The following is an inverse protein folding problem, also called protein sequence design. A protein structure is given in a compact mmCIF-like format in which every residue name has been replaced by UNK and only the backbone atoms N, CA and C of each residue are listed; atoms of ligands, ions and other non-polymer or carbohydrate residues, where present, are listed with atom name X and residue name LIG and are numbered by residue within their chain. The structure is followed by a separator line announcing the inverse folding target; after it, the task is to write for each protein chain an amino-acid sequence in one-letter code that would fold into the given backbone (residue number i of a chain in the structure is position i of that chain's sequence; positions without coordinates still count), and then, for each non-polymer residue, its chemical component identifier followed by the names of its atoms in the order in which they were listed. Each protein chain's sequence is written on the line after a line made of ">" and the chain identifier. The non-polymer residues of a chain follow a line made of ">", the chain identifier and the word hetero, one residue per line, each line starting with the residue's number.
data_IF_401058493560
#
_entry.id   IF_401058493560
#
_cell.length_a   1.000
_cell.length_b   1.000
_cell.length_c   1.000
_cell.angle_alpha   90.00
_cell.angle_beta   90.00
_cell.angle_gamma   90.00
#
_symmetry.space_group_name_H-M   'P 1'
#
loop_
_entity.id
_entity.type
_entity.pdbx_description
1 polymer ?
#
# COMPACT_ATOMS: atom_id res chain seq x y z
N UNK A 1 10.31 -1.64 -32.12
CA UNK A 1 9.66 -2.96 -33.53
C UNK A 1 9.57 -2.07 -35.09
N UNK A 2 8.74 -0.81 -35.20
CA UNK A 2 8.84 0.00 -36.24
C UNK A 2 10.06 0.24 -37.23
N UNK A 3 10.94 0.40 -36.34
CA UNK A 3 11.86 1.19 -37.29
C UNK A 3 12.90 0.16 -37.48
N UNK A 4 12.37 -1.22 -36.54
CA UNK A 4 13.33 -2.56 -37.24
C UNK A 4 12.71 -3.16 -38.73
N UNK A 5 11.44 -3.03 -38.57
CA UNK A 5 10.36 -3.68 -39.56
C UNK A 5 10.77 -2.47 -40.63
N UNK A 6 10.62 -1.07 -40.73
CA UNK A 6 10.94 -0.40 -42.06
C UNK A 6 12.75 -0.43 -42.30
N UNK A 7 13.43 -1.14 -41.73
CA UNK A 7 14.96 -0.62 -41.84
C UNK A 7 15.71 0.28 -41.57
N UNK A 8 14.83 1.00 -40.52
CA UNK A 8 15.70 2.52 -40.18
C UNK A 8 16.31 2.18 -39.29
N UNK A 9 17.24 1.60 -38.70
CA UNK A 9 18.10 1.33 -37.60
C UNK A 9 19.09 2.78 -37.62
N UNK A 10 19.14 3.39 -38.31
CA UNK A 10 19.70 4.85 -37.75
C UNK A 10 19.15 5.34 -36.49
N UNK A 11 17.72 5.71 -36.93
CA UNK A 11 16.40 5.72 -36.22
C UNK A 11 16.28 5.20 -34.77
N UNK A 12 16.55 3.77 -34.64
CA UNK A 12 16.49 2.98 -33.67
C UNK A 12 17.20 3.66 -32.39
N UNK A 13 18.64 3.78 -32.99
CA UNK A 13 20.04 3.74 -31.67
C UNK A 13 19.91 4.74 -30.88
N UNK A 14 19.05 5.95 -31.39
CA UNK A 14 18.67 7.29 -30.23
C UNK A 14 17.67 6.54 -29.05
N UNK A 15 16.69 5.60 -29.71
CA UNK A 15 15.84 5.02 -29.00
C UNK A 15 16.32 3.71 -27.65
N UNK A 16 17.05 3.25 -28.44
CA UNK A 16 18.03 2.14 -27.41
C UNK A 16 18.81 3.30 -26.67
N UNK A 17 19.43 4.39 -26.53
CA UNK A 17 20.36 4.77 -25.90
C UNK A 17 19.72 5.80 -24.65
N UNK A 18 18.47 6.08 -24.94
CA UNK A 18 17.24 6.41 -23.74
C UNK A 18 16.88 5.26 -23.01
N UNK A 19 16.93 4.18 -23.53
CA UNK A 19 16.75 2.97 -22.75
C UNK A 19 17.60 2.66 -21.72
N UNK A 20 18.80 2.79 -22.62
CA UNK A 20 20.20 2.31 -21.94
C UNK A 20 20.84 3.19 -20.68
N UNK A 21 20.55 4.19 -21.18
CA UNK A 21 20.68 5.74 -20.11
C UNK A 21 19.93 5.61 -19.25
N UNK A 22 18.42 5.04 -19.16
CA UNK A 22 17.63 4.83 -17.88
C UNK A 22 18.05 3.55 -17.40
N UNK A 23 18.62 2.57 -18.01
CA UNK A 23 19.54 1.16 -17.55
C UNK A 23 20.35 1.48 -16.83
N UNK A 24 21.24 2.24 -17.19
CA UNK A 24 23.02 2.57 -16.53
C UNK A 24 22.40 3.97 -15.43
N UNK A 25 21.69 4.54 -15.42
CA UNK A 25 21.30 5.42 -14.33
C UNK A 25 20.54 4.27 -12.96
N UNK A 26 20.37 3.17 -13.15
CA UNK A 26 19.88 2.10 -12.39
C UNK A 26 21.31 1.33 -11.59
N UNK A 27 22.65 1.48 -12.10
CA UNK A 27 23.47 0.26 -11.59
C UNK A 27 24.36 1.38 -10.08
N UNK A 28 24.10 2.86 -10.24
CA UNK A 28 24.44 3.04 -8.29
C UNK A 28 23.16 2.66 -7.21
N UNK A 29 22.45 2.06 -7.67
CA UNK A 29 21.31 1.65 -7.06
C UNK A 29 21.10 0.43 -6.41
N UNK A 30 22.19 -0.39 -7.82
CA UNK A 30 22.55 -2.27 -7.30
C UNK A 30 22.76 -2.70 -5.72
N UNK A 31 24.06 -1.64 -5.16
CA UNK A 31 23.92 -2.67 -3.86
C UNK A 31 23.28 -2.68 -3.31
N UNK A 32 22.54 -1.45 -2.97
CA UNK A 32 20.96 -0.96 -2.09
C UNK A 32 19.62 -2.26 -2.47
N UNK A 33 19.56 -2.63 -3.94
CA UNK A 33 18.32 -3.36 -4.36
C UNK A 33 18.97 -4.79 -3.73
N UNK A 34 20.17 -5.11 -4.06
CA UNK A 34 20.65 -6.35 -3.76
C UNK A 34 20.85 -6.97 -1.88
N UNK A 35 20.94 -5.23 -1.36
CA UNK A 35 20.81 -5.70 0.12
C UNK A 35 19.69 -5.46 0.69
N UNK A 36 18.23 -4.98 -0.46
CA UNK A 36 16.96 -4.93 -0.10
C UNK A 36 16.48 -6.09 -0.21
N UNK A 37 17.05 -6.89 -1.39
CA UNK A 37 16.16 -8.55 -1.34
C UNK A 37 16.56 -9.48 -0.49
N UNK A 38 17.73 -9.32 0.83
CA UNK A 38 17.45 -9.93 1.78
C UNK A 38 16.41 -10.30 2.93
N UNK A 39 15.51 -8.86 3.02
CA UNK A 39 14.64 -8.80 3.90
C UNK A 39 13.19 -8.68 3.05
N UNK A 40 13.18 -7.91 1.73
CA UNK A 40 12.34 -8.12 0.99
C UNK A 40 11.76 -9.36 0.58
N UNK A 41 12.51 -11.00 0.84
CA UNK A 41 11.72 -11.85 1.17
C UNK A 41 10.11 -12.03 1.98
N UNK A 42 10.60 -11.31 2.99
CA UNK A 42 9.37 -11.17 4.45
C UNK A 42 8.18 -10.56 3.78
N UNK A 43 8.10 -9.78 2.53
CA UNK A 43 7.04 -8.79 2.13
C UNK A 43 6.34 -9.97 0.82
N UNK A 44 6.94 -10.86 0.42
CA UNK A 44 6.75 -11.99 -1.18
C UNK A 44 5.82 -12.33 -0.20
N UNK A 45 4.54 -11.68 -0.78
CA UNK A 45 3.17 -12.81 -0.96
C UNK A 45 2.13 -13.69 -1.90
N UNK A 46 3.32 -13.25 -3.37
CA UNK A 46 3.34 -14.19 -4.67
C UNK A 46 2.33 -13.37 -5.32
N UNK A 47 2.38 -12.99 -6.70
CA UNK A 47 1.32 -12.39 -7.55
C UNK A 47 0.09 -13.39 -8.32
N UNK A 48 -0.96 -12.59 -8.66
CA UNK A 48 -2.05 -13.53 -8.74
C UNK A 48 -2.47 -12.39 -9.54
N UNK A 49 -2.34 -12.50 -11.14
CA UNK A 49 -3.28 -11.82 -12.05
C UNK A 49 -5.03 -11.30 -11.81
N UNK A 50 -5.55 -12.45 -10.96
CA UNK A 50 -6.70 -12.25 -10.50
C UNK A 50 -6.48 -10.99 -9.53
N UNK A 51 -5.94 -10.90 -8.15
CA UNK A 51 -5.36 -9.82 -7.45
C UNK A 51 -5.09 -8.40 -8.34
N UNK A 52 -4.16 -8.69 -9.37
CA UNK A 52 -3.57 -7.32 -10.13
C UNK A 52 -4.93 -6.63 -10.93
N UNK A 53 -5.52 -7.89 -11.16
CA UNK A 53 -7.38 -7.14 -11.88
C UNK A 53 -8.27 -6.41 -11.01
N UNK A 54 -8.35 -6.84 -9.85
CA UNK A 54 -9.16 -6.12 -8.60
C UNK A 54 -8.27 -4.77 -8.46
N UNK A 55 -7.04 -4.58 -8.67
CA UNK A 55 -6.49 -3.36 -7.91
C UNK A 55 -6.45 -2.46 -9.26
N UNK A 56 -6.22 -3.15 -10.22
CA UNK A 56 -6.21 -2.08 -11.64
C UNK A 56 -7.90 -1.80 -11.64
N UNK A 57 -8.57 -2.63 -11.43
CA UNK A 57 -10.00 -2.26 -11.30
C UNK A 57 -10.79 -1.33 -10.11
N UNK A 58 -9.67 -1.39 -9.49
CA UNK A 58 -10.27 -0.02 -7.96
C UNK A 58 -9.29 1.34 -8.75
N UNK A 59 -8.20 1.21 -9.12
CA UNK A 59 -7.39 2.58 -9.65
C UNK A 59 -8.21 3.39 -10.83
N UNK A 60 -8.63 1.88 -11.74
CA UNK A 60 -9.81 2.86 -13.09
C UNK A 60 -11.03 2.71 -12.51
N UNK A 61 -11.49 2.69 -11.63
CA UNK A 61 -13.33 2.63 -10.92
C UNK A 61 -13.53 3.95 -10.24
N UNK A 62 -12.65 4.43 -10.09
CA UNK A 62 -12.91 6.05 -9.03
C UNK A 62 -13.37 6.81 -10.51
N UNK A 63 -14.11 7.67 -10.14
CA UNK A 63 -14.81 7.74 -8.76
C UNK A 63 -16.05 6.62 -8.90
N UNK A 64 -16.81 6.16 -9.99
CA UNK A 64 -17.77 5.36 -10.55
C UNK A 64 -17.37 3.78 -11.03
N UNK A 65 -17.63 2.63 -10.05
CA UNK A 65 -17.03 1.47 -10.58
C UNK A 65 -17.74 1.43 -12.30
N UNK A 66 -18.25 1.55 -13.07
CA UNK A 66 -17.94 1.00 -14.04
C UNK A 66 -17.13 1.99 -15.24
N UNK A 67 -16.57 3.10 -14.51
CA UNK A 67 -15.18 3.81 -15.43
C UNK A 67 -14.29 2.42 -15.89
N UNK A 68 -14.00 1.59 -15.14
CA UNK A 68 -12.84 0.63 -15.25
C UNK A 68 -13.45 0.16 -16.59
N UNK A 69 -14.89 -0.01 -17.38
CA UNK A 69 -15.78 -0.49 -18.53
C UNK A 69 -14.82 0.53 -19.40
N UNK A 70 -14.73 1.89 -19.10
CA UNK A 70 -14.61 3.21 -20.22
C UNK A 70 -12.60 2.62 -20.64
N UNK A 71 -12.30 2.26 -19.40
CA UNK A 71 -10.78 2.11 -19.96
C UNK A 71 -10.76 0.80 -20.41
N UNK A 72 -11.38 -0.18 -20.09
CA UNK A 72 -11.43 -1.95 -20.91
C UNK A 72 -11.64 -1.02 -22.51
N UNK A 73 -13.06 -0.85 -22.19
CA UNK A 73 -13.24 -0.63 -23.89
C UNK A 73 -12.56 0.52 -24.55
N UNK A 74 -11.63 1.86 -24.16
CA UNK A 74 -10.62 2.33 -24.98
C UNK A 74 -9.65 1.18 -25.41
N UNK A 75 -8.69 0.74 -24.20
CA UNK A 75 -7.99 -0.51 -24.76
C UNK A 75 -8.11 -1.18 -25.79
N UNK A 76 -9.30 -1.83 -26.13
CA UNK A 76 -9.93 -2.90 -26.76
C UNK A 76 -9.96 -2.07 -27.95
N UNK A 77 -10.42 -0.83 -27.94
CA UNK A 77 -10.77 0.18 -29.41
C UNK A 77 -8.92 0.87 -29.79
N UNK A 78 -8.16 0.76 -29.07
CA UNK A 78 -6.45 1.04 -29.68
C UNK A 78 -6.13 -0.91 -30.32
N UNK A 79 -6.29 -1.86 -29.61
CA UNK A 79 -6.08 -2.88 -29.89
C UNK A 79 -6.64 -2.82 -31.45
N UNK A 80 -7.92 -2.85 -31.56
CA UNK A 80 -8.47 -3.07 -32.66
C UNK A 80 -8.34 -2.26 -33.74
N UNK A 81 -7.89 -1.11 -33.87
CA UNK A 81 -7.50 -0.04 -34.29
C UNK A 81 -6.19 -0.37 -34.87
N UNK A 82 -4.76 -0.82 -33.85
CA UNK A 82 -3.34 -1.22 -34.24
C UNK A 82 -3.81 -2.48 -35.22
N UNK A 83 -4.33 -3.13 -35.34
CA UNK A 83 -5.22 -4.32 -35.76
C UNK A 83 -5.40 -4.31 -37.42
N UNK A 84 -6.76 -3.37 -36.84
CA UNK A 84 -6.91 -2.73 -38.44
C UNK A 84 -6.00 -1.99 -39.54
N UNK A 85 -5.01 -1.38 -38.78
CA UNK A 85 -4.52 -0.47 -39.71
C UNK A 85 -3.06 -1.45 -40.23
N UNK A 86 -2.63 -2.24 -39.27
CA UNK A 86 -1.96 -3.54 -39.48
C UNK A 86 -2.59 -4.71 -41.04
N UNK A 87 -3.57 -4.86 -40.96
CA UNK A 87 -3.81 -5.70 -41.71
C UNK A 87 -4.97 -5.31 -43.16
N UNK A 88 -5.14 -3.93 -42.82
CA UNK A 88 -6.55 -3.88 -43.70
C UNK A 88 -6.73 -2.27 -44.51
N UNK A 89 -5.96 -1.59 -43.85
CA UNK A 89 -5.50 -0.14 -44.35
C UNK A 89 -4.09 0.59 -44.45
N UNK A 90 -3.16 -0.52 -44.66
CA UNK A 90 -1.90 0.11 -44.91
C UNK A 90 -1.46 0.95 -45.52
N UNK A 91 -2.37 0.95 -46.92
CA UNK A 91 -2.10 2.22 -47.91
C UNK A 91 -3.20 3.41 -47.70
N UNK A 92 -4.32 3.12 -46.59
CA UNK A 92 -5.67 4.36 -47.25
C UNK A 92 -4.96 5.55 -45.78
N UNK A 93 -4.09 5.38 -45.29
CA UNK A 93 -3.79 6.43 -43.97
C UNK A 93 -2.96 7.09 -44.42
N UNK A 94 -2.39 8.71 -44.08
CA UNK A 94 -1.20 9.17 -43.99
C UNK A 94 -0.19 8.24 -43.49
N UNK A 95 1.28 8.78 -43.99
CA UNK A 95 2.31 7.79 -43.48
C UNK A 95 2.68 7.96 -41.70
N UNK A 96 2.66 9.21 -41.50
CA UNK A 96 2.60 10.05 -40.26
C UNK A 96 1.83 9.08 -39.71
N UNK A 97 -0.15 9.32 -39.40
CA UNK A 97 -0.98 8.86 -39.01
C UNK A 97 -0.53 6.63 -38.44
N UNK A 98 -0.42 7.07 -39.96
CA UNK A 98 -0.18 5.36 -39.41
C UNK A 98 0.91 4.89 -38.46
N UNK A 99 2.09 5.38 -38.62
CA UNK A 99 3.54 5.06 -37.97
C UNK A 99 3.40 5.26 -36.53
N UNK A 100 2.31 6.53 -36.34
CA UNK A 100 1.62 6.31 -34.74
C UNK A 100 1.04 5.86 -34.01
N UNK A 101 -0.19 5.21 -35.05
CA UNK A 101 -1.39 3.94 -34.50
C UNK A 101 -0.28 2.98 -34.01
N UNK A 102 0.40 2.57 -35.43
CA UNK A 102 1.46 1.38 -34.89
C UNK A 102 2.18 1.43 -33.83
N UNK A 103 3.17 2.37 -33.91
CA UNK A 103 3.97 2.97 -32.54
C UNK A 103 3.76 2.47 -31.37
N UNK A 104 2.12 3.36 -31.00
CA UNK A 104 1.43 3.98 -29.77
C UNK A 104 1.14 2.46 -29.37
N UNK A 105 0.29 1.63 -30.55
CA UNK A 105 -0.09 0.34 -30.16
C UNK A 105 0.67 -0.75 -29.76
N UNK A 106 2.08 -0.96 -30.44
CA UNK A 106 3.09 -1.67 -29.91
C UNK A 106 3.66 -1.26 -28.61
N UNK A 107 3.57 -0.62 -28.34
CA UNK A 107 4.17 0.23 -27.05
C UNK A 107 3.34 0.07 -26.13
N UNK A 108 1.88 -0.08 -26.21
CA UNK A 108 0.72 -0.05 -24.95
C UNK A 108 1.21 -1.59 -24.90
N UNK A 109 0.49 -2.20 -25.91
CA UNK A 109 0.91 -4.01 -25.43
C UNK A 109 2.10 -4.43 -25.12
N UNK A 110 3.31 -3.93 -25.74
CA UNK A 110 4.98 -4.19 -24.37
C UNK A 110 4.81 -3.85 -23.64
N UNK A 111 4.54 -2.56 -23.51
CA UNK A 111 4.49 -1.83 -22.00
C UNK A 111 3.48 -2.28 -21.30
N UNK A 112 2.56 -2.62 -21.27
CA UNK A 112 1.53 -3.38 -20.33
C UNK A 112 1.91 -4.73 -20.16
N UNK A 113 2.55 -5.33 -20.86
CA UNK A 113 2.64 -7.02 -20.86
C UNK A 113 4.32 -7.16 -20.20
N UNK A 114 5.19 -5.66 -20.32
CA UNK A 114 6.12 -6.00 -19.36
C UNK A 114 5.88 -4.97 -18.04
N UNK A 115 5.01 -4.76 -17.53
CA UNK A 115 4.84 -4.13 -16.10
C UNK A 115 3.71 -5.43 -15.70
N UNK A 116 2.98 -6.04 -16.67
CA UNK A 116 2.97 -7.29 -16.32
C UNK A 116 3.80 -8.23 -15.12
N UNK A 117 4.79 -8.65 -16.30
CA UNK A 117 5.77 -9.47 -16.18
C UNK A 117 6.76 -8.71 -14.85
N UNK A 118 6.85 -7.36 -14.51
CA UNK A 118 7.56 -7.10 -13.49
C UNK A 118 6.61 -6.94 -12.29
N UNK A 119 5.26 -7.01 -12.40
CA UNK A 119 4.70 -7.45 -11.03
C UNK A 119 4.59 -8.78 -10.97
N UNK A 120 4.63 -9.83 -11.91
CA UNK A 120 4.57 -11.09 -11.66
C UNK A 120 6.31 -11.36 -11.08
N UNK A 121 7.10 -11.08 -11.45
CA UNK A 121 8.93 -11.39 -10.96
C UNK A 121 8.99 -10.60 -9.44
N UNK A 122 8.38 -9.43 -9.49
CA UNK A 122 8.28 -8.77 -7.77
C UNK A 122 7.96 -9.46 -7.13
N UNK A 123 6.78 -10.14 -7.29
CA UNK A 123 5.43 -11.02 -5.96
C UNK A 123 5.80 -10.35 -4.63
N UNK A 124 5.41 -8.98 -4.83
CA UNK A 124 5.22 -8.13 -3.82
C UNK A 124 3.42 -8.29 -3.95
N UNK A 125 2.06 -7.89 -2.75
CA UNK A 125 1.42 -7.14 -2.66
C UNK A 125 1.26 -5.81 -3.78
N UNK A 126 0.60 -5.86 -4.38
CA UNK A 126 0.21 -4.17 -5.07
C UNK A 126 -1.10 -4.34 -4.59
N UNK A 127 -1.12 -2.29 -4.58
CA UNK A 127 -2.00 -1.45 -4.09
C UNK A 127 -2.61 -0.91 -5.79
N UNK A 128 -3.79 -0.23 -5.39
CA UNK A 128 -4.09 0.63 -6.50
C UNK A 128 -3.22 1.89 -7.05
N UNK A 129 -2.72 2.41 -6.16
CA UNK A 129 -2.13 3.54 -6.64
C UNK A 129 -0.51 3.24 -7.64
N UNK A 130 0.11 1.49 -7.27
CA UNK A 130 0.54 1.04 -8.18
C UNK A 130 0.41 1.05 -9.72
N UNK A 131 -0.88 0.77 -9.93
CA UNK A 131 -1.10 0.61 -11.30
C UNK A 131 -1.40 2.01 -12.23
N UNK A 132 -1.06 3.54 -11.08
CA UNK A 132 -1.16 4.68 -12.48
C UNK A 132 -0.21 5.22 -13.18
N UNK A 133 1.38 4.50 -12.65
CA UNK A 133 2.09 4.47 -13.74
C UNK A 133 1.72 3.61 -15.48
N UNK A 134 1.24 2.67 -15.25
CA UNK A 134 0.25 1.84 -16.32
C UNK A 134 -0.59 2.83 -16.84
N UNK A 135 -1.89 3.15 -15.97
CA UNK A 135 -2.75 4.39 -16.34
C UNK A 135 -1.98 5.57 -17.34
N UNK A 136 -1.35 6.22 -16.96
CA UNK A 136 -0.66 7.41 -17.55
C UNK A 136 0.36 6.92 -18.61
N UNK A 137 1.21 5.75 -18.68
CA UNK A 137 1.33 5.62 -20.20
C UNK A 137 0.23 4.88 -21.07
N UNK A 138 -0.38 4.11 -20.48
CA UNK A 138 -1.54 4.11 -21.09
C UNK A 138 -2.62 5.13 -22.22
N UNK A 139 -2.72 6.12 -21.22
CA UNK A 139 -3.55 7.46 -21.29
C UNK A 139 -2.87 7.90 -22.47
N UNK A 140 -1.33 8.37 -22.91
CA UNK A 140 -0.02 9.06 -23.79
C UNK A 140 -0.36 8.06 -24.67
N UNK A 141 -0.38 6.66 -24.78
CA UNK A 141 -0.74 5.41 -26.11
C UNK A 141 -1.97 5.79 -26.58
N UNK A 142 -2.91 5.97 -25.74
CA UNK A 142 -4.14 5.92 -26.07
C UNK A 142 -4.75 7.44 -27.07
N UNK A 143 -4.14 8.51 -26.71
CA UNK A 143 -4.05 10.25 -26.84
C UNK A 143 -3.09 9.88 -27.95
N UNK A 144 -1.82 9.38 -28.24
CA UNK A 144 -1.37 9.30 -29.52
C UNK A 144 -2.25 8.53 -30.72
N UNK A 145 -3.28 7.40 -30.65
CA UNK A 145 -3.54 6.63 -31.59
C UNK A 145 -5.55 7.17 -31.83
N UNK A 146 -5.70 7.69 -30.80
CA UNK A 146 -7.01 8.52 -31.18
C UNK A 146 -6.70 10.06 -31.79
N UNK A 147 -6.00 10.68 -31.83
CA UNK A 147 -6.11 11.90 -32.38
C UNK A 147 -5.02 11.80 -33.49
N UNK A 148 -4.36 11.24 -34.07
CA UNK A 148 -4.04 10.56 -35.26
C UNK A 148 -5.03 10.87 -36.24
N UNK A 149 -6.06 10.32 -36.17
CA UNK A 149 -7.02 9.49 -36.85
C UNK A 149 -8.37 11.02 -36.92
N UNK A 150 -8.71 11.34 -35.53
CA UNK A 150 -9.64 11.80 -35.33
C UNK A 150 -9.59 13.32 -34.72
N UNK A 151 -8.41 14.45 -34.93
CA UNK A 151 -8.51 15.39 -34.54
C UNK A 151 -9.26 16.52 -33.91
N UNK A 152 -10.57 16.07 -34.40
CA UNK A 152 -12.11 17.03 -34.09
C UNK A 152 -12.44 16.13 -32.72
N UNK A 153 -12.14 15.01 -32.26
CA UNK A 153 -12.38 14.36 -31.14
C UNK A 153 -11.58 14.95 -30.13
N UNK A 154 -10.35 15.39 -30.08
CA UNK A 154 -9.92 16.28 -29.27
C UNK A 154 -10.46 17.07 -27.82
N UNK A 155 -11.49 17.94 -28.54
CA UNK A 155 -12.44 18.61 -27.76
C UNK A 155 -13.47 17.74 -26.90
N UNK A 156 -13.53 16.63 -27.56
CA UNK A 156 -14.37 15.88 -26.56
C UNK A 156 -13.57 15.01 -25.33
N UNK A 157 -12.87 14.95 -25.71
CA UNK A 157 -11.42 14.05 -24.71
C UNK A 157 -11.12 14.87 -23.67
N UNK A 158 -11.07 16.16 -24.03
CA UNK A 158 -10.68 17.18 -22.77
C UNK A 158 -11.84 17.48 -21.83
N UNK A 159 -13.10 17.60 -22.84
CA UNK A 159 -14.69 17.48 -22.17
C UNK A 159 -14.51 16.60 -20.71
N UNK A 160 -14.43 14.93 -21.54
CA UNK A 160 -14.42 13.82 -20.40
C UNK A 160 -13.46 13.87 -19.67
N UNK A 161 -11.91 14.30 -20.02
CA UNK A 161 -11.15 14.13 -18.62
C UNK A 161 -11.72 15.54 -17.77
N UNK A 162 -12.18 16.51 -17.96
CA UNK A 162 -12.66 17.87 -17.28
C UNK A 162 -13.31 17.44 -16.19
N UNK A 163 -14.37 16.75 -17.46
CA UNK A 163 -15.62 15.69 -16.55
C UNK A 163 -15.15 14.84 -15.05
N UNK A 164 -14.30 14.02 -16.07
CA UNK A 164 -14.16 12.72 -14.78
C UNK A 164 -12.98 13.16 -13.64
N UNK A 165 -12.15 14.82 -14.08
CA UNK A 165 -11.33 15.25 -13.08
C UNK A 165 -11.96 16.04 -12.24
N UNK A 166 -13.38 16.59 -12.46
CA UNK A 166 -14.10 18.04 -11.78
C UNK A 166 -15.14 16.71 -10.64
N UNK A 167 -15.94 15.46 -11.65
CA UNK A 167 -16.40 14.24 -11.14
C UNK A 167 -15.31 13.45 -9.72
N UNK A 168 -14.31 13.09 -9.72
CA UNK A 168 -13.22 12.87 -9.09
C UNK A 168 -12.97 13.86 -7.80
N UNK A 169 -13.06 14.71 -7.94
CA UNK A 169 -12.57 16.16 -7.17
C UNK A 169 -13.82 16.07 -6.33
N UNK A 170 -14.88 16.27 -6.77
CA UNK A 170 -16.51 16.39 -5.79
C UNK A 170 -16.65 15.12 -5.15
N UNK A 171 -16.69 14.19 -5.56
CA UNK A 171 -17.05 13.01 -4.97
C UNK A 171 -15.85 12.25 -3.69
N UNK A 172 -14.70 12.47 -4.07
CA UNK A 172 -13.77 12.11 -3.23
C UNK A 172 -12.96 12.92 -2.45
N UNK A 173 -13.69 14.21 -2.49
CA UNK A 173 -13.20 15.36 -1.44
C UNK A 173 -13.39 15.08 0.34
N UNK A 174 -14.36 14.42 0.14
CA UNK A 174 -14.67 13.51 1.57
C UNK A 174 -13.42 12.50 2.31
N UNK A 175 -13.32 12.16 1.22
CA UNK A 175 -11.40 10.78 1.47
C UNK A 175 -10.44 11.56 1.35
N UNK A 176 -10.32 12.19 1.00
CA UNK A 176 -8.69 13.20 1.07
C UNK A 176 -8.81 14.24 1.88
N UNK A 177 -10.16 14.67 2.31
CA UNK A 177 -9.76 15.16 3.89
C UNK A 177 -9.96 14.09 4.85
N UNK A 178 -10.20 12.60 4.92
CA UNK A 178 -9.85 11.83 5.85
C UNK A 178 -8.68 11.62 6.29
N UNK A 179 -7.96 11.38 7.54
CA UNK A 179 -6.75 11.32 7.81
C UNK A 179 -7.02 9.89 7.68
N UNK A 180 -5.55 9.64 7.09
CA UNK A 180 -5.22 8.51 6.69
C UNK A 180 -4.65 7.13 8.15
N UNK A 181 -4.49 7.76 8.80
CA UNK A 181 -4.33 7.24 10.35
C UNK A 181 -4.28 8.02 11.43
N UNK A 182 -4.41 7.74 12.45
CA UNK A 182 -5.15 8.42 13.99
C UNK A 182 -3.62 8.28 15.01
N UNK A 183 -2.65 7.99 14.82
CA UNK A 183 -1.29 7.75 15.63
C UNK A 183 -0.95 9.10 16.12
N UNK A 184 -1.54 9.97 15.19
CA UNK A 184 -1.14 11.73 15.93
C UNK A 184 -1.85 12.12 16.94
N UNK A 185 -3.11 11.64 16.87
CA UNK A 185 -3.62 11.84 18.38
C UNK A 185 -3.83 10.70 19.33
N UNK A 186 -3.44 9.13 18.77
CA UNK A 186 -3.00 8.43 19.96
C UNK A 186 -1.96 8.90 20.55
N UNK A 187 -0.72 9.49 20.18
CA UNK A 187 0.39 9.74 21.14
C UNK A 187 0.18 10.91 21.64
N UNK A 188 -0.63 12.39 20.69
CA UNK A 188 -1.04 13.14 21.53
C UNK A 188 -1.90 13.20 22.88
N UNK A 189 -2.46 12.00 23.02
CA UNK A 189 -3.66 11.84 24.15
C UNK A 189 -2.71 11.12 25.38
N UNK A 190 -2.14 9.82 24.99
CA UNK A 190 -0.91 9.24 25.69
C UNK A 190 0.02 9.99 26.13
N UNK A 191 0.42 11.08 25.66
CA UNK A 191 1.69 12.29 26.11
C UNK A 191 1.01 12.77 27.35
N UNK A 192 -0.10 12.98 27.62
CA UNK A 192 -1.21 13.78 28.51
C UNK A 192 -1.19 13.14 29.83
N UNK A 193 -1.57 11.63 29.27
CA UNK A 193 -2.50 10.73 30.22
C UNK A 193 -1.52 9.88 30.66
N UNK A 194 -0.51 9.74 30.08
CA UNK A 194 0.67 8.41 30.81
C UNK A 194 1.75 9.00 31.54
N UNK A 195 2.15 8.02 33.00
CA UNK A 195 3.24 8.42 33.65
C UNK A 195 4.56 7.79 33.32
N UNK A 196 5.46 7.96 33.76
CA UNK A 196 6.98 7.81 34.09
C UNK A 196 7.24 6.16 34.11
N UNK A 197 6.08 5.88 35.12
CA UNK A 197 6.42 4.69 35.22
C UNK A 197 5.20 3.72 34.84
N UNK A 198 4.74 3.83 33.97
CA UNK A 198 4.28 2.93 32.76
C UNK A 198 4.45 2.93 31.58
N UNK A 199 4.37 1.72 30.82
CA UNK A 199 4.61 1.36 29.91
C UNK A 199 3.48 1.00 28.49
N UNK A 200 4.17 1.49 27.47
CA UNK A 200 3.78 1.71 26.03
C UNK A 200 4.09 0.77 25.12
N UNK A 201 3.23 -0.25 24.65
CA UNK A 201 3.71 -1.02 23.73
C UNK A 201 2.74 -0.36 22.00
N UNK A 202 3.61 -0.36 21.28
CA UNK A 202 2.66 -0.44 19.74
C UNK A 202 2.93 -1.02 18.50
N UNK A 203 2.10 -1.44 18.17
CA UNK A 203 1.95 -2.92 17.22
C UNK A 203 0.67 -2.20 16.20
N UNK A 204 0.88 -2.95 14.80
CA UNK A 204 2.20 -3.21 14.49
C UNK A 204 3.06 -2.53 14.49
N UNK A 205 4.80 -3.13 14.31
CA UNK A 205 5.97 -2.48 14.32
C UNK A 205 6.08 -1.08 13.89
N UNK A 206 5.50 -1.16 12.73
CA UNK A 206 5.98 -0.45 11.23
C UNK A 206 5.13 0.81 11.82
N UNK A 207 4.14 1.26 12.69
CA UNK A 207 3.65 2.11 13.77
C UNK A 207 4.64 2.81 14.34
N UNK A 208 5.44 2.42 14.81
CA UNK A 208 6.76 2.83 15.64
C UNK A 208 7.63 4.41 14.97
N UNK A 209 7.87 4.42 13.74
CA UNK A 209 8.49 5.63 12.72
C UNK A 209 7.40 6.76 13.48
N UNK A 210 5.65 6.23 13.47
CA UNK A 210 4.90 7.42 13.31
C UNK A 210 5.15 7.94 14.47
N UNK A 211 4.70 6.44 15.48
CA UNK A 211 4.51 7.32 16.52
C UNK A 211 5.90 8.51 17.65
N UNK A 212 6.87 7.64 17.19
CA UNK A 212 8.39 8.22 17.69
C UNK A 212 8.14 9.70 17.10
N UNK A 213 7.65 9.96 16.16
CA UNK A 213 7.66 11.79 15.38
C UNK A 213 6.62 12.39 16.35
N UNK A 214 5.51 11.70 16.65
CA UNK A 214 4.36 12.39 17.41
C UNK A 214 4.66 12.22 19.01
N UNK A 215 4.76 11.54 19.68
CA UNK A 215 4.80 11.24 21.25
C UNK A 215 5.98 11.66 21.54
N UNK A 216 5.80 12.48 23.03
CA UNK A 216 6.43 13.61 23.98
C UNK A 216 6.38 13.04 25.23
N UNK A 217 5.67 11.90 25.20
CA UNK A 217 5.07 11.75 27.19
C UNK A 217 6.13 11.21 27.59
N UNK A 218 6.48 10.96 29.10
CA UNK A 218 7.05 10.59 29.70
C UNK A 218 7.65 9.21 30.20
N UNK A 219 6.12 8.21 29.78
CA UNK A 219 6.36 6.29 29.81
C UNK A 219 7.46 6.22 28.76
N UNK A 220 8.17 5.12 28.84
CA UNK A 220 9.10 4.23 28.37
C UNK A 220 8.20 3.82 27.13
N UNK A 221 8.52 3.62 25.80
CA UNK A 221 7.61 2.83 25.27
C UNK A 221 8.52 2.11 23.99
N UNK A 222 8.00 0.75 23.29
CA UNK A 222 8.91 0.20 22.31
C UNK A 222 7.39 -0.71 21.64
N UNK A 223 7.93 -1.24 20.42
CA UNK A 223 7.08 -2.15 18.97
C UNK A 223 6.89 -3.19 19.56
N UNK A 224 6.17 -3.87 19.20
CA UNK A 224 6.02 -5.59 19.12
C UNK A 224 6.24 -5.98 17.90
N UNK A 225 7.27 -7.11 17.52
CA UNK A 225 8.17 -7.15 18.73
C UNK A 225 9.11 -5.35 19.10
N UNK A 226 9.96 -6.05 19.75
CA UNK A 226 11.18 -4.52 20.30
C UNK A 226 11.85 -4.49 18.98
N UNK A 227 11.66 -3.40 18.24
CA UNK A 227 13.20 -2.69 17.57
C UNK A 227 13.73 -1.60 18.43
N UNK A 228 14.95 -1.38 17.84
CA UNK A 228 16.13 -0.41 18.58
C UNK A 228 15.83 0.88 17.36
N UNK A 229 15.72 0.78 16.48
CA UNK A 229 15.45 2.01 15.45
C UNK A 229 14.20 1.84 14.51
N UNK A 230 13.86 3.58 14.82
CA UNK A 230 12.49 4.27 14.40
C UNK A 230 12.42 5.44 13.17
N UNK A 231 14.30 5.89 12.84
CA UNK A 231 14.55 6.64 11.99
C UNK A 231 13.70 6.13 10.46
N UNK A 232 13.29 5.03 9.78
CA UNK A 232 12.85 4.33 8.79
C UNK A 232 12.10 2.66 9.55
N UNK A 233 11.45 2.72 8.37
CA UNK A 233 10.95 1.10 8.72
C UNK A 233 12.47 0.21 8.65
N UNK A 234 12.66 -0.18 9.80
CA UNK A 234 13.88 -1.14 9.69
C UNK A 234 13.58 -2.88 9.30
N UNK A 235 13.30 -2.90 8.34
CA UNK A 235 12.77 -4.43 7.69
C UNK A 235 13.65 -5.36 8.42
N UNK A 236 15.12 -4.81 8.50
CA UNK A 236 16.31 -5.96 8.52
C UNK A 236 16.56 -6.03 10.00
N UNK A 237 16.40 -5.39 10.91
CA UNK A 237 15.71 -5.21 12.35
C UNK A 237 14.65 -6.26 12.60
N UNK A 238 13.74 -5.90 11.75
CA UNK A 238 12.72 -6.97 12.09
C UNK A 238 12.73 -8.49 11.54
N UNK A 239 13.60 -8.65 10.42
CA UNK A 239 14.10 -10.04 10.25
C UNK A 239 14.94 -10.59 10.99
N UNK A 240 15.96 -10.27 11.97
CA UNK A 240 16.65 -10.36 13.24
C UNK A 240 16.14 -11.35 14.23
N UNK A 241 14.98 -10.30 14.84
CA UNK A 241 13.59 -10.36 15.92
C UNK A 241 12.60 -12.17 15.22
N UNK A 242 12.51 -12.11 13.52
CA UNK A 242 11.81 -13.45 13.37
C UNK A 242 12.72 -14.30 13.21
N UNK A 243 14.03 -14.65 13.75
CA UNK A 243 15.42 -15.51 13.31
C UNK A 243 15.68 -15.53 15.22
N UNK A 244 15.43 -14.93 15.19
CA UNK A 244 15.92 -15.13 16.89
C UNK A 244 14.59 -15.90 17.91
N UNK A 245 14.94 -17.04 18.68
CA UNK A 245 14.35 -17.46 19.58
C UNK A 245 13.52 -17.11 20.77
N UNK A 246 12.21 -16.31 20.88
CA UNK A 246 11.38 -16.00 21.78
C UNK A 246 11.73 -13.95 22.32
N UNK A 247 11.56 -13.63 20.53
CA UNK A 247 12.16 -12.22 20.63
C UNK A 247 11.46 -11.57 21.52
N UNK A 248 9.93 -11.45 22.12
CA UNK A 248 9.24 -10.57 22.99
C UNK A 248 9.38 -10.87 23.95
N UNK A 249 10.33 -12.01 24.46
CA UNK A 249 10.48 -12.30 26.72
C UNK A 249 10.65 -11.07 26.86
N UNK A 250 11.69 -9.74 26.48
CA UNK A 250 12.11 -8.71 27.09
C UNK A 250 10.57 -7.32 27.07
N UNK A 251 9.26 -7.98 26.06
CA UNK A 251 8.34 -6.78 26.62
C UNK A 251 7.18 -7.86 27.29
N UNK A 252 7.73 -9.22 27.77
CA UNK A 252 6.78 -9.83 28.63
C UNK A 252 7.08 -9.53 29.83
N UNK A 253 8.77 -9.78 30.00
CA UNK A 253 9.24 -9.32 31.54
C UNK A 253 8.84 -7.80 31.81
N UNK A 254 8.38 -7.03 30.85
CA UNK A 254 8.65 -5.60 31.21
C UNK A 254 7.48 -5.38 31.84
N UNK A 255 6.51 -5.48 31.23
CA UNK A 255 4.84 -6.02 31.37
C UNK A 255 4.71 -6.56 32.69
N UNK A 256 5.19 -7.39 32.85
CA UNK A 256 5.29 -8.19 34.18
C UNK A 256 5.89 -7.17 35.45
N UNK A 257 7.11 -6.69 35.23
CA UNK A 257 7.59 -6.04 36.34
C UNK A 257 6.75 -4.53 36.52
N UNK A 258 5.72 -3.56 35.39
CA UNK A 258 5.07 -2.88 35.29
C UNK A 258 3.94 -2.78 35.80
N UNK A 259 3.20 -4.24 35.62
CA UNK A 259 2.17 -4.54 36.15
C UNK A 259 2.23 -4.42 38.06
N UNK A 260 3.01 -5.10 37.97
CA UNK A 260 3.22 -5.83 39.29
C UNK A 260 3.72 -4.53 40.52
N UNK A 261 4.90 -3.87 39.74
CA UNK A 261 4.78 -2.47 40.75
C UNK A 261 3.48 -1.54 40.36
N UNK A 262 1.91 -1.96 40.17
CA UNK A 262 0.91 -1.16 40.73
C UNK A 262 0.73 -0.27 39.04
N UNK A 263 1.78 -0.10 38.44
CA UNK A 263 1.64 1.01 36.66
C UNK A 263 1.04 0.35 35.98
N UNK A 264 0.58 1.44 35.05
CA UNK A 264 0.00 0.67 33.89
C UNK A 264 0.44 0.32 32.36
N UNK A 265 -0.18 -0.46 31.61
CA UNK A 265 0.21 -0.98 30.35
C UNK A 265 -0.59 -0.51 29.27
N UNK A 266 0.40 0.21 28.24
CA UNK A 266 -0.74 0.70 27.35
C UNK A 266 -0.66 -0.03 26.15
N UNK A 267 -1.32 -0.74 25.56
CA UNK A 267 -1.50 -1.03 23.51
C UNK A 267 -2.01 -0.44 22.96
N UNK A 268 -1.29 0.26 21.95
CA UNK A 268 -1.30 0.72 21.04
C UNK A 268 -1.61 0.18 19.87
N UNK A 269 -2.53 0.32 18.95
CA UNK A 269 -2.78 0.04 17.35
C UNK A 269 -3.31 -1.41 17.42
N UNK A 270 -3.42 -2.36 16.17
CA UNK A 270 -3.98 -3.15 16.01
C UNK A 270 -3.51 -4.83 16.48
N UNK A 271 -3.79 -4.82 17.58
CA UNK A 271 -3.33 -6.08 18.47
C UNK A 271 -4.22 -7.02 18.60
N UNK A 272 -4.23 -8.54 17.99
CA UNK A 272 -4.94 -8.95 17.75
C UNK A 272 -5.36 -10.18 19.28
N UNK A 273 -6.71 -9.63 19.96
CA UNK A 273 -7.42 -10.76 21.04
C UNK A 273 -7.58 -11.98 20.62
N UNK A 274 -7.09 -13.30 20.94
CA UNK A 274 -7.54 -14.27 20.40
C UNK A 274 -7.31 -15.34 21.38
N UNK A 275 -8.15 -16.23 21.94
CA UNK A 275 -8.06 -16.68 23.03
C UNK A 275 -7.53 -18.23 22.89
N UNK A 276 -7.82 -18.48 21.73
CA UNK A 276 -7.45 -20.02 21.03
C UNK A 276 -6.10 -20.13 21.12
N UNK A 277 -5.81 -21.44 21.41
CA UNK A 277 -4.40 -22.10 21.86
C UNK A 277 -3.63 -22.01 20.62
N UNK A 278 -2.27 -20.99 20.03
CA UNK A 278 -1.64 -20.78 19.22
C UNK A 278 -0.75 -21.89 18.91
N UNK A 279 -0.41 -21.59 17.69
CA UNK A 279 0.62 -23.00 17.39
C UNK A 279 1.34 -21.99 17.11
N UNK A 280 2.69 -23.06 18.03
CA UNK A 280 3.94 -22.56 18.37
C UNK A 280 4.96 -22.06 16.63
N UNK A 281 5.25 -21.11 16.64
CA UNK A 281 6.06 -20.65 15.40
C UNK A 281 7.68 -21.21 15.25
N UNK A 282 8.13 -21.57 14.51
CA UNK A 282 9.63 -22.02 14.71
C UNK A 282 10.02 -20.23 14.17
N UNK A 283 11.76 -19.75 14.69
CA UNK A 283 12.38 -18.53 14.08
C UNK A 283 12.56 -19.08 12.53
N UNK A 284 12.41 -17.91 11.89
CA UNK A 284 12.57 -17.86 10.47
C UNK A 284 14.27 -18.29 10.40
N UNK A 285 14.15 -18.80 8.77
CA UNK A 285 13.29 -19.72 8.22
C UNK A 285 12.89 -21.11 8.16
N UNK A 286 12.97 -21.13 9.28
CA UNK A 286 12.89 -22.93 9.82
C UNK A 286 11.22 -22.90 9.88
N UNK A 287 10.63 -22.20 9.86
CA UNK A 287 8.74 -21.87 10.26
C UNK A 287 8.45 -22.83 8.62
N UNK A 288 7.64 -23.98 8.95
CA UNK A 288 6.98 -24.75 7.85
C UNK A 288 6.26 -23.68 6.98
N UNK A 289 5.72 -22.23 7.26
CA UNK A 289 5.14 -21.35 6.46
C UNK A 289 5.67 -20.40 6.02
N UNK A 290 6.97 -20.25 5.71
CA UNK A 290 8.04 -20.06 5.10
C UNK A 290 8.33 -18.14 5.40
N UNK A 291 8.12 -18.28 6.44
CA UNK A 291 9.00 -16.92 7.33
C UNK A 291 8.23 -15.49 7.04
N UNK A 292 6.55 -15.95 6.44
CA UNK A 292 5.70 -14.37 6.40
C UNK A 292 5.88 -13.61 7.51
N UNK A 293 5.92 -12.42 7.43
CA UNK A 293 6.17 -11.23 8.49
C UNK A 293 4.91 -11.26 9.18
N UNK A 294 3.55 -11.10 8.82
CA UNK A 294 2.33 -11.14 9.19
C UNK A 294 1.94 -11.73 9.87
N UNK A 295 2.52 -13.20 10.28
CA UNK A 295 1.86 -14.53 10.93
C UNK A 295 3.50 -14.33 11.95
N UNK A 296 4.41 -14.01 11.70
CA UNK A 296 5.04 -13.56 13.28
C UNK A 296 4.53 -12.69 14.15
N UNK A 297 4.01 -11.32 13.08
CA UNK A 297 3.63 -9.95 13.78
C UNK A 297 1.98 -10.58 14.79
N UNK A 298 0.83 -11.32 14.04
CA UNK A 298 -0.43 -11.87 14.63
C UNK A 298 0.50 -12.86 15.82
N UNK A 299 1.66 -14.05 15.55
CA UNK A 299 1.79 -14.47 16.31
C UNK A 299 1.70 -13.93 17.96
N UNK A 300 2.92 -12.88 17.78
CA UNK A 300 3.67 -12.11 18.83
C UNK A 300 2.48 -11.01 19.69
N UNK A 301 1.66 -10.51 18.27
CA UNK A 301 0.52 -10.19 19.27
C UNK A 301 -0.79 -10.95 20.10
N UNK A 302 -1.02 -12.04 19.60
CA UNK A 302 -2.03 -12.82 20.67
C UNK A 302 -1.39 -13.26 21.56
N UNK A 303 0.53 -13.57 21.71
CA UNK A 303 1.30 -14.15 22.72
C UNK A 303 1.08 -13.22 24.11
N UNK A 304 1.12 -11.60 23.60
CA UNK A 304 0.98 -10.26 24.39
C UNK A 304 -0.49 -10.41 24.81
N UNK A 305 -1.31 -10.47 24.06
CA UNK A 305 -2.76 -10.31 24.83
C UNK A 305 -3.00 -11.20 25.63
N UNK A 306 -3.04 -12.53 24.92
CA UNK A 306 -2.79 -14.08 26.12
C UNK A 306 -2.63 -14.06 27.23
N UNK A 307 -1.38 -13.48 27.50
CA UNK A 307 -0.31 -13.32 28.80
C UNK A 307 -1.16 -11.82 29.64
N UNK A 308 -1.50 -11.10 28.94
CA UNK A 308 -2.35 -9.47 29.39
C UNK A 308 -3.74 -10.44 30.01
N UNK A 309 -4.27 -11.12 29.29
CA UNK A 309 -5.50 -11.41 29.70
C UNK A 309 -5.53 -12.90 31.09
N UNK A 310 -4.12 -12.86 31.08
CA UNK A 310 -4.32 -14.38 32.15
C UNK A 310 -4.08 -13.73 33.44
N UNK A 311 -3.30 -12.76 33.34
CA UNK A 311 -2.40 -11.94 33.82
C UNK A 311 -2.79 -10.24 34.32
N UNK A 312 -3.67 -9.57 33.52
CA UNK A 312 -4.47 -8.45 34.70
C UNK A 312 -5.63 -8.62 34.62
N UNK A 313 -6.30 -7.95 35.94
CA UNK A 313 -8.10 -7.76 36.29
C UNK A 313 -8.69 -6.69 35.52
N UNK A 314 -7.81 -5.61 34.94
CA UNK A 314 -8.80 -4.77 34.39
C UNK A 314 -8.13 -4.25 33.06
N UNK A 315 -9.25 -4.19 32.37
CA UNK A 315 -9.00 -3.89 30.48
C UNK A 315 -10.13 -2.62 30.49
N UNK A 316 -9.51 -1.53 29.94
CA UNK A 316 -10.31 0.03 29.47
C UNK A 316 -9.93 0.22 28.03
N UNK A 317 -10.78 0.58 27.38
CA UNK A 317 -10.43 0.73 25.82
C UNK A 317 -10.61 2.59 25.95
N UNK A 318 -9.58 2.70 25.64
CA UNK A 318 -9.04 4.94 26.21
C UNK A 318 -9.79 4.83 24.58
N UNK A 319 -9.36 4.14 23.97
CA UNK A 319 -9.64 4.85 22.27
C UNK A 319 -10.04 3.71 21.78
N UNK A 320 -11.44 3.87 21.15
CA UNK A 320 -11.87 2.63 20.45
C UNK A 320 -11.67 3.19 19.24
N UNK A 321 -11.59 2.09 18.20
CA UNK A 321 -11.45 2.52 16.81
C UNK A 321 -12.66 3.56 16.33
N UNK A 322 -12.77 4.54 15.72
CA UNK A 322 -13.62 5.38 15.00
C UNK A 322 -14.70 4.69 14.20
N UNK A 323 -15.89 4.28 14.43
CA UNK A 323 -17.17 3.69 14.21
C UNK A 323 -17.10 4.81 12.52
N UNK A 324 -16.53 4.49 11.62
CA UNK A 324 -16.95 5.31 10.31
C UNK A 324 -17.84 3.73 10.27
N UNK A 325 -19.39 3.81 10.35
CA UNK A 325 -19.64 2.61 9.47
C UNK A 325 -19.77 3.58 8.51
N UNK A 326 -19.12 2.30 6.67
CA UNK A 326 -19.16 2.67 5.86
C UNK A 326 -20.03 3.25 5.16
N UNK A 327 -20.32 4.42 4.71
CA UNK A 327 -21.05 5.18 3.82
C UNK A 327 -22.54 4.55 3.98
N UNK A 328 -23.28 4.79 4.93
CA UNK A 328 -24.72 5.10 4.58
C UNK A 328 -25.50 6.46 3.82
N UNK A 329 -25.03 6.02 2.69
CA UNK A 329 -25.78 7.03 1.69
C UNK A 329 -27.11 7.39 1.92
N UNK A 330 -27.66 7.57 3.05
CA UNK A 330 -29.60 7.53 3.39
C UNK A 330 -29.89 8.41 4.73
N UNK A 331 -28.93 9.11 5.33
CA UNK A 331 -29.61 10.09 6.33
C UNK A 331 -29.10 11.69 5.60
N UNK A 332 -30.26 12.88 6.41
CA UNK A 332 -29.70 14.02 5.52
C UNK A 332 -28.89 14.90 6.29
N UNK A 333 -28.24 15.55 5.09
CA UNK A 333 -27.03 16.73 5.18
C UNK A 333 -26.96 17.13 5.88
N UNK A 334 -27.36 17.62 7.29
CA UNK A 334 -27.56 18.39 8.36
C UNK A 334 -26.63 16.96 9.78
N UNK A 335 -24.98 17.23 9.07
CA UNK A 335 -24.19 16.27 10.06
C UNK A 335 -22.78 15.96 9.44
N UNK A 336 -22.82 16.63 8.19
CA UNK A 336 -21.40 15.75 7.34
C UNK A 336 -19.90 16.79 8.08
N UNK A 337 -20.30 18.01 8.33
CA UNK A 337 -19.33 18.60 9.09
C UNK A 337 -18.37 18.23 10.20
N UNK A 338 -19.09 17.52 11.19
CA UNK A 338 -18.61 17.09 12.17
C UNK A 338 -18.36 15.52 12.27
N UNK A 339 -19.38 14.30 10.63
CA UNK A 339 -18.53 13.75 10.49
C UNK A 339 -16.69 13.58 9.57
N UNK A 340 -16.95 14.82 9.22
CA UNK A 340 -15.33 15.14 8.52
C UNK A 340 -14.43 15.14 9.20
N UNK A 341 -14.47 15.89 10.37
CA UNK A 341 -13.07 16.36 11.54
C UNK A 341 -12.90 15.42 11.58
N UNK A 342 -13.64 14.43 12.58
CA UNK A 342 -13.19 12.79 12.99
C UNK A 342 -13.06 11.87 11.80
N UNK A 343 -12.69 11.78 10.60
CA UNK A 343 -12.83 10.99 9.71
C UNK A 343 -11.28 10.18 9.53
N UNK A 344 -11.18 9.22 9.69
CA UNK A 344 -10.11 8.53 9.87
C UNK A 344 -10.23 6.99 8.85
N UNK A 345 -9.06 6.57 8.11
CA UNK A 345 -9.37 5.29 7.01
C UNK A 345 -9.37 4.23 8.26
N UNK A 346 -10.57 3.30 8.10
CA UNK A 346 -10.61 2.47 9.07
C UNK A 346 -9.74 1.47 9.05
N UNK A 347 -8.71 0.99 7.90
CA UNK A 347 -7.91 0.27 8.23
C UNK A 347 -6.61 0.72 9.15
N UNK A 348 -6.44 2.13 9.36
CA UNK A 348 -5.28 2.53 9.81
C UNK A 348 -5.45 3.42 11.20
N UNK A 349 -7.08 3.22 11.49
CA UNK A 349 -8.00 3.27 12.91
C UNK A 349 -7.12 2.83 13.89
N UNK A 350 -6.67 2.96 14.70
CA UNK A 350 -5.76 2.32 15.79
C UNK A 350 -6.45 2.19 17.07
N UNK A 351 -6.89 1.48 17.55
CA UNK A 351 -7.44 1.89 18.78
C UNK A 351 -6.25 1.62 19.93
N UNK A 352 -6.65 2.36 21.15
CA UNK A 352 -5.83 2.34 22.61
C UNK A 352 -6.67 1.49 23.74
N UNK A 353 -5.78 0.22 24.05
CA UNK A 353 -6.12 -0.31 25.45
C UNK A 353 -5.03 -0.04 26.39
N UNK A 354 -5.96 0.11 27.70
CA UNK A 354 -5.11 0.09 28.85
C UNK A 354 -5.40 -0.90 29.63
N UNK A 355 -4.34 -1.57 30.52
CA UNK A 355 -4.29 -2.71 31.34
C UNK A 355 -3.73 -2.63 32.62
N UNK A 356 -4.17 -2.82 33.70
CA UNK A 356 -4.49 -2.66 34.86
C UNK A 356 -4.34 -4.17 35.82
N UNK A 357 -4.11 -4.01 37.06
CA UNK A 357 -3.79 -4.84 37.73
C UNK A 357 -2.98 -5.79 38.06
N UNK A 358 -2.57 -6.44 38.49
CA UNK A 358 -1.59 -7.85 38.50
C UNK A 358 -2.45 -8.76 38.56
N UNK A 359 -2.78 -9.89 38.17
CA UNK A 359 -3.27 -11.25 38.64
C UNK A 359 -2.51 -12.06 38.65
N UNK A 360 -1.82 -12.63 39.59
CA UNK A 360 -0.53 -13.58 39.80
C UNK A 360 -1.11 -15.35 39.42
#
# INVERSE_FOLDING_TARGET
>A
MLCAVERRWRDTLPIFGVGAAAAISLLPYIPLIVHAQDWYVLYKVGFRFSTGWNQLSEATGSPLTGFTWVWVALWIGALAAAIFVLFWRRDRLPQHARGLILFAGTSLVFGAAGYAVFLKLAELPTHYWHYVPLMAFSAVCLDAMFFAVWRWARPAAMILAVVTVSTAFLFELPAVKCRQTNVDLIAATLSNEVTSNDYVIVHPFYCGVTFKRYYKGAAPWTTLPPVEDYTLQRWDLLKAKMQTKDPIAPVIDRITSTLQSGNRVWLVGNIPFDQRPLQEILPAPNDPSGGSEGRYSFYWGVKVTQFLSAHCRQRAVVMAPSTMTAFDYSGPLYGAEQLLNNCVNQFENLPVFMMTEWKP
#
